data_IF_592958775624
#
_entry.id   IF_592958775624
#
_cell.length_a   1.000
_cell.length_b   1.000
_cell.length_c   1.000
_cell.angle_alpha   90.00
_cell.angle_beta   90.00
_cell.angle_gamma   90.00
#
_symmetry.space_group_name_H-M   'P 1'
#
loop_
_entity.id
_entity.type
_entity.pdbx_description
1 polymer ?
#
# COMPACT_ATOMS: atom_id res chain seq x y z
N UNK A 1 47.20 -6.05 -37.05
CA UNK A 1 46.95 -7.38 -37.16
C UNK A 1 47.82 -7.71 -36.12
N UNK A 2 46.77 -8.29 -34.80
CA UNK A 2 46.04 -9.37 -35.09
C UNK A 2 45.84 -9.20 -33.47
N UNK A 3 44.37 -10.13 -33.10
CA UNK A 3 44.15 -9.92 -31.80
C UNK A 3 43.55 -8.65 -31.06
N UNK A 4 42.17 -8.15 -31.64
CA UNK A 4 40.91 -8.14 -30.74
C UNK A 4 40.37 -9.39 -31.21
N UNK A 5 39.87 -10.26 -29.55
CA UNK A 5 38.94 -10.96 -29.29
C UNK A 5 39.40 -11.89 -28.44
N UNK A 6 37.99 -12.27 -27.35
CA UNK A 6 37.90 -12.77 -25.92
C UNK A 6 38.62 -12.14 -24.58
N UNK A 7 37.80 -11.74 -23.75
CA UNK A 7 37.28 -11.69 -22.62
C UNK A 7 36.11 -10.95 -22.41
N UNK A 8 34.73 -10.64 -23.35
CA UNK A 8 33.05 -10.39 -22.85
C UNK A 8 33.16 -11.71 -21.82
N UNK A 9 33.29 -11.12 -20.90
CA UNK A 9 32.94 -11.93 -19.50
C UNK A 9 31.15 -11.42 -19.58
N UNK A 10 30.11 -12.05 -20.19
CA UNK A 10 29.17 -12.42 -19.87
C UNK A 10 28.62 -12.97 -18.21
N UNK A 11 28.34 -11.36 -17.42
CA UNK A 11 28.13 -11.35 -16.14
C UNK A 11 26.85 -11.97 -16.82
N UNK A 12 26.22 -13.50 -16.71
CA UNK A 12 24.78 -13.30 -16.52
C UNK A 12 24.44 -13.17 -15.30
N UNK A 13 23.89 -11.66 -15.08
CA UNK A 13 22.76 -11.03 -14.36
C UNK A 13 21.87 -12.15 -13.96
N UNK A 14 21.99 -13.45 -13.25
CA UNK A 14 21.24 -14.17 -12.70
C UNK A 14 20.10 -13.00 -12.06
N UNK A 15 18.88 -13.19 -12.68
CA UNK A 15 17.54 -12.51 -12.23
C UNK A 15 16.88 -13.04 -10.86
N UNK A 16 16.88 -12.30 -9.66
CA UNK A 16 16.45 -13.16 -8.71
C UNK A 16 15.66 -13.77 -8.95
N UNK A 17 15.63 -15.31 -8.30
CA UNK A 17 14.07 -16.25 -8.60
C UNK A 17 12.73 -15.59 -8.09
N UNK A 18 11.71 -15.63 -8.57
CA UNK A 18 10.65 -14.61 -8.08
C UNK A 18 9.92 -15.48 -6.59
N UNK A 19 9.40 -14.81 -6.07
CA UNK A 19 8.51 -15.88 -5.30
C UNK A 19 7.44 -15.09 -4.96
N UNK A 20 6.73 -16.12 -4.01
CA UNK A 20 5.24 -15.89 -3.65
C UNK A 20 5.53 -14.18 -2.05
N UNK A 21 4.67 -13.72 -2.13
CA UNK A 21 4.57 -12.85 -1.00
C UNK A 21 3.47 -13.08 -0.18
N UNK A 22 3.63 -13.21 1.05
CA UNK A 22 2.85 -14.15 2.04
C UNK A 22 2.59 -13.30 3.32
N UNK A 23 3.62 -12.04 3.63
CA UNK A 23 3.32 -11.04 4.54
C UNK A 23 3.22 -9.88 4.41
N UNK A 24 4.30 -9.64 3.61
CA UNK A 24 4.75 -8.06 2.78
C UNK A 24 4.13 -7.75 1.38
N UNK A 25 4.52 -6.79 1.03
CA UNK A 25 3.74 -6.13 -0.09
C UNK A 25 4.43 -6.81 -1.69
N UNK A 26 3.68 -7.10 -2.38
CA UNK A 26 4.29 -7.50 -3.38
C UNK A 26 4.43 -6.39 -4.62
N UNK A 27 5.73 -7.19 -5.21
CA UNK A 27 6.82 -6.17 -6.24
C UNK A 27 6.74 -7.12 -7.40
N UNK A 28 6.11 -6.69 -8.74
CA UNK A 28 5.97 -7.62 -10.15
C UNK A 28 7.96 -7.74 -10.23
N UNK A 29 8.76 -6.97 -10.11
CA UNK A 29 10.10 -7.55 -10.28
C UNK A 29 10.90 -8.70 -9.46
N UNK A 30 9.92 -8.78 -8.24
CA UNK A 30 10.32 -10.05 -7.19
C UNK A 30 9.57 -11.08 -7.08
N UNK A 31 8.34 -10.60 -7.12
CA UNK A 31 7.15 -11.94 -6.72
C UNK A 31 6.27 -12.23 -8.00
N UNK A 32 5.91 -13.12 -8.07
CA UNK A 32 4.77 -13.57 -8.46
C UNK A 32 3.29 -13.07 -8.06
N UNK A 33 2.92 -12.57 -9.49
CA UNK A 33 2.06 -10.86 -9.07
C UNK A 33 1.11 -10.76 -10.26
N UNK A 34 0.00 -10.42 -9.64
CA UNK A 34 -1.09 -9.93 -10.23
C UNK A 34 -1.47 -8.33 -9.94
N UNK A 35 -1.23 -7.74 -11.00
CA UNK A 35 -1.82 -6.51 -10.57
C UNK A 35 -3.22 -6.15 -10.79
N UNK A 36 -3.61 -5.31 -9.87
CA UNK A 36 -4.93 -4.79 -9.29
C UNK A 36 -5.48 -3.69 -9.96
N UNK A 37 -5.26 -4.10 -11.58
CA UNK A 37 -5.31 -2.86 -12.36
C UNK A 37 -7.12 -1.92 -12.13
N UNK A 38 -7.67 -2.98 -11.55
CA UNK A 38 -9.07 -2.56 -11.86
C UNK A 38 -9.50 -1.04 -10.36
N UNK A 39 -8.44 -1.83 -9.30
CA UNK A 39 -8.47 -1.10 -8.13
C UNK A 39 -7.62 -0.05 -8.18
N UNK A 40 -6.35 0.19 -9.19
CA UNK A 40 -4.89 0.80 -8.93
C UNK A 40 -5.98 2.34 -10.32
N UNK A 41 -7.00 1.83 -11.50
CA UNK A 41 -7.73 2.16 -12.29
C UNK A 41 -8.33 3.43 -11.07
N UNK A 42 -9.37 2.61 -10.90
CA UNK A 42 -10.70 3.84 -10.15
C UNK A 42 -10.20 4.61 -8.71
N UNK A 43 -8.87 4.29 -8.39
CA UNK A 43 -8.10 4.82 -7.67
C UNK A 43 -7.23 6.30 -7.61
N UNK A 44 -6.83 5.65 -8.85
CA UNK A 44 -6.03 6.70 -9.93
C UNK A 44 -7.51 8.12 -10.00
N UNK A 45 -8.27 7.48 -10.44
CA UNK A 45 -9.21 8.30 -11.25
C UNK A 45 -9.57 9.46 -10.55
N UNK A 46 -9.93 8.94 -9.06
CA UNK A 46 -10.45 9.61 -7.89
C UNK A 46 -9.23 10.64 -7.17
N UNK A 47 -8.16 10.21 -7.41
CA UNK A 47 -6.77 10.87 -7.05
C UNK A 47 -6.73 12.18 -7.61
N UNK A 48 -6.72 12.24 -9.34
CA UNK A 48 -7.04 13.12 -10.43
C UNK A 48 -8.08 13.92 -10.42
N UNK A 49 -9.83 13.75 -9.72
CA UNK A 49 -10.71 14.17 -9.41
C UNK A 49 -11.12 14.83 -8.01
N UNK A 50 -9.20 15.16 -7.63
CA UNK A 50 -9.56 15.72 -5.96
C UNK A 50 -9.61 15.45 -5.31
N UNK A 51 -9.92 14.12 -5.05
CA UNK A 51 -11.16 13.75 -4.02
C UNK A 51 -9.96 12.92 -3.02
N UNK A 52 -10.33 12.82 -1.89
CA UNK A 52 -9.44 12.63 -0.64
C UNK A 52 -10.60 10.74 -0.46
N UNK A 53 -9.42 9.85 -0.64
CA UNK A 53 -9.67 8.66 -0.93
C UNK A 53 -9.46 7.60 0.43
N UNK A 54 -10.02 6.98 0.67
CA UNK A 54 -9.37 5.94 1.59
C UNK A 54 -9.12 4.36 1.04
N UNK A 55 -8.29 3.85 1.16
CA UNK A 55 -8.00 2.27 1.18
C UNK A 55 -8.07 1.49 2.27
N UNK A 56 -9.10 0.97 2.54
CA UNK A 56 -9.22 -0.07 3.44
C UNK A 56 -9.48 -1.49 3.01
N UNK A 57 -9.40 -2.40 4.49
CA UNK A 57 -9.56 -4.06 3.99
C UNK A 57 -8.70 -4.79 5.56
N UNK A 58 -8.99 -6.00 4.97
CA UNK A 58 -8.09 -6.54 6.48
C UNK A 58 -6.65 -6.41 6.75
N UNK A 59 -5.47 -6.78 7.29
CA UNK A 59 -4.45 -6.95 7.44
C UNK A 59 -4.23 -8.29 6.10
N UNK A 60 -2.53 -8.09 5.69
CA UNK A 60 -2.32 -8.64 4.09
C UNK A 60 -3.52 -9.14 3.11
N UNK A 61 -4.30 -8.28 3.16
CA UNK A 61 -5.33 -7.80 2.14
C UNK A 61 -4.77 -7.54 0.81
N UNK A 62 -3.53 -6.96 0.76
CA UNK A 62 -2.79 -6.40 -0.66
C UNK A 62 -3.00 -5.33 -0.58
N UNK A 63 -3.47 -4.44 0.38
CA UNK A 63 -3.66 -2.82 0.41
C UNK A 63 -1.80 -2.13 0.29
N UNK A 64 -0.85 -2.21 0.98
CA UNK A 64 -0.17 -1.27 0.54
C UNK A 64 0.88 -2.05 -1.32
N UNK A 65 0.21 -3.27 -1.52
CA UNK A 65 0.85 -3.95 -2.95
C UNK A 65 -0.38 -2.67 -3.90
N UNK A 66 -1.16 -2.38 -3.76
CA UNK A 66 -2.69 -1.68 -4.14
C UNK A 66 -1.53 0.03 -4.21
N UNK A 67 -1.24 0.54 -3.17
CA UNK A 67 -0.54 1.52 -2.95
C UNK A 67 0.56 1.65 -4.23
N UNK A 68 1.24 0.93 -3.57
CA UNK A 68 2.89 1.07 -4.82
C UNK A 68 2.32 0.68 -6.15
N UNK A 69 1.14 0.17 -6.39
CA UNK A 69 0.71 -0.16 -7.73
C UNK A 69 0.16 1.37 -8.64
N UNK A 70 -0.64 1.92 -7.55
CA UNK A 70 -0.75 3.18 -8.11
C UNK A 70 0.76 3.97 -8.26
N UNK A 71 1.10 4.63 -7.46
CA UNK A 71 2.62 4.70 -7.78
C UNK A 71 3.34 4.85 -8.72
N UNK A 72 3.36 3.33 -9.31
CA UNK A 72 3.27 2.95 -10.44
C UNK A 72 2.93 3.06 -11.92
N UNK A 73 1.71 3.43 -11.63
CA UNK A 73 0.53 3.57 -12.33
C UNK A 73 0.99 5.38 -12.85
N UNK A 74 0.52 6.28 -11.75
CA UNK A 74 1.12 7.82 -11.90
C UNK A 74 2.42 7.87 -13.22
N UNK A 75 3.38 6.90 -12.38
CA UNK A 75 4.99 7.12 -13.38
C UNK A 75 5.03 6.44 -15.19
N UNK A 76 3.78 6.13 -14.99
CA UNK A 76 3.45 5.10 -16.16
C UNK A 76 2.26 5.16 -17.39
N UNK A 77 1.52 6.32 -16.63
CA UNK A 77 0.34 6.32 -17.32
C UNK A 77 0.73 8.07 -17.39
N UNK A 78 1.30 8.36 -18.49
CA UNK A 78 1.64 9.92 -18.26
C UNK A 78 0.31 10.53 -19.13
N UNK A 79 -0.36 9.98 -20.33
CA UNK A 79 -1.18 10.09 -21.10
C UNK A 79 -2.46 10.41 -20.65
N UNK A 80 -3.23 9.69 -19.65
CA UNK A 80 -3.83 9.29 -18.95
C UNK A 80 -3.85 10.82 -17.88
N UNK A 81 -2.85 11.27 -17.52
CA UNK A 81 -3.36 12.27 -16.43
C UNK A 81 -3.14 13.30 -17.40
N UNK A 82 -2.89 13.80 -18.64
CA UNK A 82 -2.98 15.00 -19.49
C UNK A 82 -4.35 14.79 -20.04
N UNK A 83 -5.13 13.67 -20.59
CA UNK A 83 -6.49 13.63 -20.46
C UNK A 83 -7.13 13.85 -19.31
N UNK A 84 -6.74 13.74 -18.48
CA UNK A 84 -7.57 14.13 -17.10
C UNK A 84 -7.34 15.80 -17.03
N UNK A 85 -6.55 16.87 -17.52
CA UNK A 85 -6.38 17.98 -17.64
C UNK A 85 -5.11 18.50 -16.97
N UNK A 86 -4.65 17.53 -16.42
CA UNK A 86 -3.13 18.02 -15.56
C UNK A 86 -1.45 17.71 -16.25
N UNK A 87 -0.92 18.45 -16.38
CA UNK A 87 0.48 18.33 -16.83
C UNK A 87 1.04 17.41 -15.70
N UNK A 88 2.25 16.57 -15.90
CA UNK A 88 2.48 15.44 -15.08
C UNK A 88 3.50 15.70 -14.52
N UNK A 89 4.30 17.45 -15.23
CA UNK A 89 5.40 17.75 -14.32
C UNK A 89 5.06 18.64 -13.69
N UNK A 90 3.75 19.17 -13.18
CA UNK A 90 3.59 19.96 -12.67
C UNK A 90 2.91 19.55 -11.47
N UNK A 91 2.57 17.67 -10.99
CA UNK A 91 2.19 16.92 -10.32
C UNK A 91 2.76 16.26 -9.78
N UNK A 92 3.58 16.61 -8.45
CA UNK A 92 4.17 15.08 -7.74
C UNK A 92 3.72 14.61 -6.84
N UNK A 93 4.30 13.25 -6.42
CA UNK A 93 3.20 12.18 -5.65
C UNK A 93 4.82 11.43 -4.73
N UNK A 94 4.01 11.20 -3.92
CA UNK A 94 4.76 11.19 -2.47
C UNK A 94 4.20 9.83 -1.55
N UNK A 95 4.78 8.99 -1.36
CA UNK A 95 4.72 7.68 -0.69
C UNK A 95 4.95 7.76 0.36
N UNK A 96 4.09 8.03 1.82
CA UNK A 96 4.71 7.90 3.37
C UNK A 96 3.94 7.09 4.22
N UNK A 97 4.71 5.97 4.90
CA UNK A 97 4.71 4.65 5.42
C UNK A 97 4.24 5.54 7.29
N UNK A 98 3.38 5.05 7.76
CA UNK A 98 3.23 5.31 9.23
C UNK A 98 3.76 3.90 9.56
N UNK A 99 5.23 4.19 10.56
CA UNK A 99 4.91 3.04 11.20
C UNK A 99 4.94 3.27 13.25
N UNK A 100 5.78 2.09 13.72
CA UNK A 100 6.10 2.41 15.46
C UNK A 100 6.43 3.98 15.66
N UNK A 101 6.78 4.50 15.01
CA UNK A 101 7.88 5.85 14.84
C UNK A 101 6.59 7.06 15.39
N UNK A 102 5.21 6.83 14.90
CA UNK A 102 4.12 7.66 15.10
C UNK A 102 3.62 7.41 16.28
N UNK A 103 3.98 8.65 17.03
CA UNK A 103 3.73 8.82 18.88
C UNK A 103 2.15 9.33 19.06
N UNK A 104 1.54 8.06 18.81
CA UNK A 104 0.06 8.44 19.11
C UNK A 104 0.04 7.95 20.63
N UNK A 105 -1.20 9.06 21.16
CA UNK A 105 -1.04 9.26 22.53
C UNK A 105 0.00 9.71 23.28
N UNK A 106 0.90 10.49 22.49
CA UNK A 106 1.96 11.28 23.21
C UNK A 106 1.62 12.85 23.33
N UNK A 107 2.48 13.20 24.11
CA UNK A 107 1.85 15.24 23.80
C UNK A 107 1.59 15.34 22.16
N UNK A 108 0.67 16.42 21.66
CA UNK A 108 0.48 16.66 20.83
C UNK A 108 1.56 17.23 19.87
N UNK A 109 2.24 17.97 20.63
CA UNK A 109 4.10 18.51 19.38
C UNK A 109 4.63 17.06 19.15
N UNK A 110 4.53 16.09 20.29
CA UNK A 110 5.34 14.69 19.62
C UNK A 110 4.77 14.00 18.64
N UNK A 111 3.22 14.13 18.42
CA UNK A 111 2.84 13.60 17.22
C UNK A 111 2.91 14.23 16.41
N UNK A 112 2.78 15.46 16.27
CA UNK A 112 2.72 15.87 14.82
C UNK A 112 4.04 16.31 14.12
N UNK A 113 5.14 16.28 15.29
CA UNK A 113 6.67 16.12 14.80
C UNK A 113 7.25 14.87 14.50
N UNK A 114 6.58 13.53 15.07
CA UNK A 114 6.76 12.29 14.34
C UNK A 114 6.28 12.55 12.92
N UNK A 115 5.09 12.87 12.38
CA UNK A 115 4.23 13.19 11.40
C UNK A 115 5.22 13.63 9.83
N UNK A 116 5.80 15.06 10.57
CA UNK A 116 5.98 15.98 10.08
C UNK A 116 7.50 15.55 9.50
N UNK A 117 8.52 14.50 10.25
CA UNK A 117 9.74 14.27 10.00
C UNK A 117 9.73 12.94 9.11
N UNK A 118 8.26 12.32 8.89
CA UNK A 118 7.69 11.27 8.01
C UNK A 118 8.02 11.99 6.55
N UNK A 119 7.24 12.92 6.76
CA UNK A 119 7.39 13.26 5.66
C UNK A 119 9.06 14.11 4.90
N UNK A 120 8.99 15.07 6.00
CA UNK A 120 10.68 15.53 5.56
C UNK A 120 11.71 14.37 5.15
N UNK A 121 11.42 13.26 5.85
CA UNK A 121 12.14 11.86 5.55
C UNK A 121 12.21 11.75 3.69
N UNK A 122 10.62 11.40 3.56
CA UNK A 122 10.45 11.23 2.25
C UNK A 122 11.05 12.31 0.68
N UNK A 123 10.63 13.93 1.54
CA UNK A 123 11.73 14.84 0.58
C UNK A 123 11.88 15.69 1.74
N UNK A 124 13.01 15.85 1.84
CA UNK A 124 13.85 16.72 2.87
C UNK A 124 13.89 18.54 2.43
N UNK A 125 13.77 18.40 0.58
CA UNK A 125 13.56 19.70 0.26
C UNK A 125 12.25 20.52 0.26
N UNK A 126 11.59 19.39 -0.05
CA UNK A 126 10.16 20.34 -0.11
C UNK A 126 9.20 19.92 1.58
N UNK A 127 9.84 18.68 2.18
CA UNK A 127 9.05 19.05 3.30
C UNK A 127 10.02 19.21 4.79
N UNK A 128 10.37 20.19 4.42
CA UNK A 128 11.67 20.60 5.48
C UNK A 128 10.62 21.83 6.32
N UNK A 129 10.90 21.30 8.03
CA UNK A 129 10.69 22.42 9.45
C UNK A 129 11.75 22.23 9.80
N UNK A 130 12.02 23.06 10.84
CA UNK A 130 12.75 23.28 12.09
C UNK A 130 12.08 22.38 13.06
N UNK A 131 12.72 21.34 13.22
CA UNK A 131 12.44 20.52 14.30
C UNK A 131 13.33 20.55 15.86
N UNK A 132 13.44 22.10 16.20
CA UNK A 132 13.85 22.46 17.26
C UNK A 132 12.36 22.72 17.90
N UNK A 133 11.23 23.59 16.99
CA UNK A 133 10.34 24.14 17.23
C UNK A 133 9.04 23.48 17.84
N UNK A 134 8.23 23.93 18.53
CA UNK A 134 6.88 22.58 18.40
C UNK A 134 6.30 22.74 17.06
N UNK A 135 5.99 21.90 17.24
CA UNK A 135 4.77 21.24 15.82
C UNK A 135 3.39 21.19 15.91
N UNK A 136 2.36 21.86 14.96
CA UNK A 136 1.45 21.68 15.25
C UNK A 136 0.56 21.08 13.63
N UNK A 137 -0.40 21.04 13.58
CA UNK A 137 -1.18 20.86 12.40
C UNK A 137 -1.03 21.78 11.33
N UNK A 138 -0.53 23.45 12.08
CA UNK A 138 -0.31 24.17 11.06
C UNK A 138 1.46 24.32 10.54
N UNK A 139 2.20 23.20 10.96
CA UNK A 139 3.34 23.15 10.74
C UNK A 139 3.21 21.41 9.44
N UNK A 140 2.41 20.57 9.81
CA UNK A 140 2.18 20.02 8.80
C UNK A 140 1.62 20.61 7.22
N UNK A 141 0.33 21.52 7.31
CA UNK A 141 -0.32 22.39 6.82
C UNK A 141 0.20 23.24 5.70
N UNK A 142 1.49 24.00 6.47
CA UNK A 142 2.81 24.35 5.47
C UNK A 142 3.70 23.92 4.39
N UNK A 143 3.86 22.45 4.62
CA UNK A 143 4.08 21.70 3.30
C UNK A 143 3.26 21.43 1.63
N UNK A 144 2.14 22.14 2.03
CA UNK A 144 1.10 22.65 0.98
C UNK A 144 0.94 24.26 0.84
N UNK A 145 0.97 24.94 1.61
CA UNK A 145 0.96 26.18 1.68
C UNK A 145 1.54 26.92 0.24
N UNK A 146 0.95 28.07 -0.46
CA UNK A 146 1.55 28.53 -1.78
C UNK A 146 2.15 29.77 -1.67
N UNK A 147 2.13 30.14 -0.52
CA UNK A 147 3.15 30.95 -0.23
C UNK A 147 4.37 30.57 0.40
N UNK A 148 4.98 29.01 0.54
CA UNK A 148 5.51 28.76 0.83
C UNK A 148 6.87 28.41 -0.22
N UNK A 149 7.90 28.57 -0.21
CA UNK A 149 8.14 28.73 -1.55
C UNK A 149 9.15 27.52 -1.67
N UNK A 150 9.69 26.70 -1.11
CA UNK A 150 9.79 25.38 -1.43
C UNK A 150 7.95 24.54 -1.74
N UNK A 151 7.27 25.37 -2.19
CA UNK A 151 5.81 25.11 -2.62
C UNK A 151 5.41 24.94 -4.44
N UNK A 152 6.22 24.24 -5.10
CA UNK A 152 5.95 24.90 -6.98
C UNK A 152 5.02 24.37 -7.09
N UNK A 153 4.75 22.64 -6.87
CA UNK A 153 4.14 21.84 -7.94
C UNK A 153 2.45 21.44 -6.91
N UNK A 154 1.75 20.56 -7.34
CA UNK A 154 0.60 20.23 -6.88
C UNK A 154 1.12 19.21 -6.19
N UNK A 155 0.50 18.23 -5.18
CA UNK A 155 1.35 17.57 -4.43
C UNK A 155 -0.12 16.33 -4.33
N UNK A 156 0.21 15.30 -4.94
CA UNK A 156 -0.62 13.85 -4.09
C UNK A 156 0.12 13.12 -3.12
N UNK A 157 -0.51 12.38 -1.76
CA UNK A 157 -0.36 12.16 -1.23
C UNK A 157 -0.47 10.71 -0.73
N UNK A 158 0.23 10.12 -0.69
CA UNK A 158 -0.12 8.19 -0.45
C UNK A 158 0.12 8.07 0.70
N UNK A 159 -0.47 7.96 2.08
CA UNK A 159 -0.04 7.64 3.61
C UNK A 159 -1.01 6.33 4.22
N UNK A 160 0.41 5.24 3.83
CA UNK A 160 0.23 4.00 3.98
C UNK A 160 0.38 3.53 5.49
N UNK A 161 -0.26 2.32 6.03
CA UNK A 161 -0.24 1.73 7.55
C UNK A 161 -0.65 3.16 8.76
N UNK A 162 -2.15 3.92 8.49
CA UNK A 162 -3.07 5.08 8.22
C UNK A 162 -3.54 4.49 10.26
N UNK A 163 -3.91 3.27 9.88
CA UNK A 163 -4.33 2.25 11.13
C UNK A 163 -3.40 2.59 12.23
N UNK A 164 -2.06 3.31 12.30
CA UNK A 164 -1.28 3.35 13.08
C UNK A 164 -1.61 4.61 13.79
N UNK A 165 -2.94 5.59 13.10
CA UNK A 165 -3.65 6.24 13.75
C UNK A 165 -5.17 5.95 14.83
N UNK A 166 -5.14 4.56 14.90
CA UNK A 166 -5.90 4.15 15.64
C UNK A 166 -5.95 3.32 16.37
N UNK A 167 -4.89 3.94 17.72
CA UNK A 167 -4.76 3.32 18.88
C UNK A 167 -5.48 4.35 20.03
N UNK A 168 -5.57 3.10 21.16
CA UNK A 168 -6.30 3.64 22.43
C UNK A 168 -7.64 4.67 22.31
N UNK A 169 -8.77 4.42 22.97
CA UNK A 169 -10.20 5.10 23.23
C UNK A 169 -9.78 5.99 24.21
N UNK A 170 -8.56 6.64 24.00
CA UNK A 170 -8.18 8.01 25.31
C UNK A 170 -8.53 9.12 24.87
N UNK A 171 -9.17 10.04 25.70
CA UNK A 171 -9.76 11.21 25.12
C UNK A 171 -8.40 11.85 24.62
N UNK A 172 -7.50 12.31 25.15
CA UNK A 172 -6.22 12.58 24.54
C UNK A 172 -5.60 12.37 23.00
N UNK A 173 -5.78 10.96 23.23
CA UNK A 173 -5.65 10.57 21.58
C UNK A 173 -6.44 10.51 20.64
N UNK A 174 -7.82 10.94 21.14
CA UNK A 174 -8.85 11.21 20.28
C UNK A 174 -8.96 12.38 19.64
N UNK A 175 -8.73 13.26 20.85
CA UNK A 175 -8.62 15.06 20.49
C UNK A 175 -7.45 15.04 19.46
N UNK A 176 -6.24 14.42 19.37
CA UNK A 176 -4.86 14.62 18.91
C UNK A 176 -5.24 14.30 17.02
N UNK A 177 -6.19 12.86 17.12
CA UNK A 177 -6.60 12.96 16.10
C UNK A 177 -7.82 13.66 14.98
N UNK A 178 -8.59 14.20 16.32
CA UNK A 178 -9.45 15.33 15.52
C UNK A 178 -8.58 15.95 15.40
N UNK A 179 -7.53 16.66 15.37
CA UNK A 179 -6.65 17.65 15.19
C UNK A 179 -6.02 17.79 13.35
N UNK A 180 -5.89 15.72 13.71
CA UNK A 180 -5.52 15.59 12.34
C UNK A 180 -6.17 15.61 11.38
N UNK A 181 -7.65 15.41 10.96
CA UNK A 181 -8.65 14.81 10.70
C UNK A 181 -8.84 16.46 10.04
N UNK A 182 -9.11 17.63 11.00
CA UNK A 182 -9.43 19.00 10.96
C UNK A 182 -8.10 19.58 9.92
N UNK A 183 -6.85 19.19 10.32
CA UNK A 183 -5.87 19.89 9.15
C UNK A 183 -6.36 18.98 7.61
N UNK A 184 -6.71 18.09 7.60
CA UNK A 184 -6.96 17.33 6.22
C UNK A 184 -8.21 17.99 5.73
N UNK A 185 -9.12 18.47 6.78
CA UNK A 185 -10.35 18.94 6.15
C UNK A 185 -9.69 20.67 5.34
N UNK A 186 -8.93 21.27 6.02
CA UNK A 186 -8.43 22.33 5.83
C UNK A 186 -7.43 22.76 4.20
N UNK A 187 -6.86 21.42 4.76
CA UNK A 187 -6.17 21.38 3.21
C UNK A 187 -7.11 21.12 1.87
N UNK A 188 -8.03 20.04 2.11
CA UNK A 188 -8.94 20.09 1.18
C UNK A 188 -10.31 20.79 1.11
N UNK A 189 -10.27 21.57 1.90
CA UNK A 189 -11.64 22.95 1.08
C UNK A 189 -11.02 24.19 0.87
N UNK A 190 -9.56 24.26 1.41
CA UNK A 190 -8.33 25.73 1.15
C UNK A 190 -7.96 25.86 0.05
N UNK A 191 -8.56 25.80 -1.50
CA UNK A 191 -7.79 25.45 -2.92
C UNK A 191 -7.06 26.51 -3.30
N UNK A 192 -7.90 27.82 -2.72
CA UNK A 192 -7.04 28.71 -3.02
C UNK A 192 -5.37 29.22 -2.19
N UNK A 193 -5.32 28.46 -1.21
CA UNK A 193 -3.91 28.62 -0.47
C UNK A 193 -3.23 27.25 -0.34
N UNK A 194 -3.68 26.42 -0.54
CA UNK A 194 -2.93 24.92 -0.70
C UNK A 194 -2.79 24.44 -1.85
N UNK A 195 -1.72 23.86 -1.74
CA UNK A 195 -1.11 22.75 -3.07
C UNK A 195 -0.97 21.48 -2.93
N UNK A 196 -1.94 20.90 -2.37
CA UNK A 196 -2.44 19.13 -2.00
C UNK A 196 -3.29 19.29 -2.91
N UNK A 197 -3.26 18.26 -3.72
CA UNK A 197 -3.98 17.97 -5.40
C UNK A 197 -5.02 16.96 -4.21
N UNK A 198 -4.69 15.73 -3.80
CA UNK A 198 -5.23 14.44 -3.19
C UNK A 198 -4.75 13.72 -1.88
N UNK A 199 -4.96 13.47 -1.46
CA UNK A 199 -4.45 12.27 -0.28
C UNK A 199 -5.16 10.72 -0.83
N UNK A 200 -4.60 9.61 -0.48
CA UNK A 200 -4.88 8.63 -0.46
C UNK A 200 -4.74 7.96 0.93
N UNK A 201 -5.51 7.47 2.31
CA UNK A 201 -4.88 6.86 3.17
C UNK A 201 -5.61 5.64 2.85
N UNK A 202 -4.46 4.53 3.28
CA UNK A 202 -4.52 3.49 3.75
C UNK A 202 -4.24 2.96 4.99
N UNK A 203 -5.74 1.79 4.94
CA UNK A 203 -5.27 0.91 6.50
C UNK A 203 -6.44 0.09 6.56
N UNK A 204 -6.33 -0.54 7.90
CA UNK A 204 -7.26 -1.48 8.36
C UNK A 204 -8.18 -0.84 8.37
N UNK A 205 -9.40 -1.65 8.56
CA UNK A 205 -11.15 -1.38 8.69
C UNK A 205 -11.09 -0.47 9.45
N UNK A 206 -10.36 -0.69 10.82
CA UNK A 206 -10.48 0.41 11.86
C UNK A 206 -10.31 1.97 11.70
N UNK A 207 -10.00 2.12 10.69
CA UNK A 207 -9.22 3.54 10.09
C UNK A 207 -10.58 3.66 9.66
N UNK A 208 -11.63 3.57 9.29
CA UNK A 208 -12.87 3.62 8.68
C UNK A 208 -14.29 4.13 9.81
N UNK A 209 -13.63 2.89 10.84
CA UNK A 209 -14.62 3.08 11.82
C UNK A 209 -14.35 4.56 12.55
N UNK A 210 -12.62 4.82 12.72
CA UNK A 210 -12.66 5.95 13.28
C UNK A 210 -13.41 7.70 12.46
N UNK A 211 -13.37 6.88 11.55
CA UNK A 211 -13.30 8.13 10.20
C UNK A 211 -15.42 8.34 10.62
N UNK A 212 -15.86 7.42 10.30
CA UNK A 212 -17.31 7.16 10.62
C UNK A 212 -17.95 7.19 11.68
N UNK A 213 -17.27 7.02 13.14
CA UNK A 213 -17.71 7.31 14.42
C UNK A 213 -18.40 8.78 14.68
N UNK A 214 -17.76 9.65 13.59
CA UNK A 214 -17.54 11.43 13.66
C UNK A 214 -18.52 11.66 12.79
N UNK A 215 -19.11 10.97 12.34
CA UNK A 215 -20.41 11.26 11.38
C UNK A 215 -21.85 11.13 12.00
N UNK A 216 -21.91 10.76 13.40
CA UNK A 216 -23.34 10.62 14.14
C UNK A 216 -23.70 11.78 14.23
N UNK A 217 -25.61 12.44 14.15
CA UNK A 217 -26.12 13.56 14.71
C UNK A 217 -26.08 13.62 16.20
N UNK A 218 -25.66 15.13 16.79
CA UNK A 218 -25.37 15.17 18.11
C UNK A 218 -23.70 15.11 18.63
N UNK A 219 -22.70 14.30 16.96
CA UNK A 219 -21.38 14.83 17.31
C UNK A 219 -21.28 16.27 17.41
N UNK A 220 -20.82 16.95 18.31
CA UNK A 220 -19.59 17.81 17.72
C UNK A 220 -18.21 17.84 17.19
N UNK A 221 -18.25 16.47 16.49
CA UNK A 221 -17.20 16.45 15.70
C UNK A 221 -17.33 17.13 13.80
N UNK A 222 -16.36 17.45 13.40
CA UNK A 222 -16.46 17.25 11.77
C UNK A 222 -16.66 16.49 11.06
N UNK A 223 -17.62 16.72 9.75
CA UNK A 223 -17.75 15.75 8.69
C UNK A 223 -16.46 15.46 8.33
N UNK A 224 -15.99 13.73 8.33
CA UNK A 224 -15.05 13.32 7.55
C UNK A 224 -14.49 13.67 6.40
N UNK A 225 -13.17 14.23 6.17
CA UNK A 225 -13.03 14.79 4.58
C UNK A 225 -12.98 13.51 3.55
N UNK A 226 -13.30 12.10 4.04
CA UNK A 226 -13.24 11.12 3.10
C UNK A 226 -14.90 10.92 2.70
N UNK A 227 -15.31 10.99 1.79
CA UNK A 227 -16.72 10.62 1.28
C UNK A 227 -16.67 9.16 0.90
N UNK A 228 -18.27 8.82 1.36
CA UNK A 228 -18.55 7.40 0.78
C UNK A 228 -17.79 6.56 -0.98
N UNK A 229 -18.21 7.32 -1.50
CA UNK A 229 -18.01 7.42 -2.69
C UNK A 229 -16.40 7.26 -2.96
N UNK A 230 -15.66 7.75 -2.34
CA UNK A 230 -14.18 7.74 -2.25
C UNK A 230 -13.67 6.43 -1.19
N UNK A 231 -14.39 5.48 -1.07
CA UNK A 231 -13.91 4.77 0.65
C UNK A 231 -13.90 3.36 -0.41
N UNK A 232 -12.67 3.33 -0.64
CA UNK A 232 -12.95 1.71 -1.54
C UNK A 232 -12.23 0.43 -0.07
N UNK A 233 -12.58 -0.72 -0.63
CA UNK A 233 -11.88 -1.81 0.20
C UNK A 233 -10.96 -2.58 -0.80
N UNK A 234 -9.99 -2.86 -0.33
CA UNK A 234 -9.30 -4.30 -1.15
C UNK A 234 -10.05 -5.25 -1.75
N UNK A 235 -10.01 -5.56 -2.99
CA UNK A 235 -10.85 -6.61 -3.51
C UNK A 235 -9.75 -7.51 -2.92
N UNK A 236 -10.24 -8.85 -2.91
CA UNK A 236 -9.69 -10.00 -3.04
C UNK A 236 -9.28 -11.01 -4.26
N UNK A 237 -8.74 -12.01 -4.40
CA UNK A 237 -8.51 -12.83 -5.56
C UNK A 237 -9.32 -13.07 -6.23
N UNK A 238 -9.73 -13.19 -6.93
CA UNK A 238 -10.89 -14.40 -8.33
C UNK A 238 -9.87 -15.47 -8.42
N UNK A 239 -10.38 -16.99 -8.71
CA UNK A 239 -10.08 -18.11 -8.65
C UNK A 239 -9.07 -18.07 -9.95
N UNK A 240 -9.68 -16.85 -10.90
CA UNK A 240 -8.37 -17.14 -12.31
C UNK A 240 -7.41 -16.18 -11.86
N UNK A 241 -7.44 -15.52 -11.48
CA UNK A 241 -6.28 -14.88 -10.85
C UNK A 241 -5.33 -15.70 -9.74
N UNK A 242 -5.57 -16.27 -8.83
CA UNK A 242 -5.05 -17.58 -8.04
C UNK A 242 -4.59 -18.42 -8.91
N UNK A 243 -5.30 -18.55 -10.12
CA UNK A 243 -4.68 -19.53 -11.50
C UNK A 243 -3.23 -18.60 -12.03
N UNK A 244 -3.12 -17.89 -12.63
CA UNK A 244 -2.75 -16.95 -12.97
C UNK A 244 -1.29 -16.60 -12.45
N UNK A 245 -1.53 -16.72 -10.99
CA UNK A 245 0.02 -16.66 -9.51
C UNK A 245 0.67 -18.32 -10.15
N UNK A 246 -0.11 -19.42 -10.05
CA UNK A 246 0.30 -20.44 -9.75
C UNK A 246 0.48 -21.02 -11.43
N UNK A 247 0.62 -20.44 -12.21
CA UNK A 247 0.90 -20.71 -13.81
C UNK A 247 2.44 -20.10 -13.86
N UNK A 248 2.50 -18.67 -13.58
CA UNK A 248 4.00 -18.33 -13.41
C UNK A 248 4.81 -18.95 -12.58
N UNK A 249 4.46 -19.17 -11.26
CA UNK A 249 4.96 -20.13 -10.64
C UNK A 249 5.79 -21.35 -11.13
N UNK A 250 4.63 -22.27 -11.80
CA UNK A 250 5.21 -23.71 -12.76
C UNK A 250 5.94 -23.02 -14.32
N UNK A 251 5.52 -21.86 -14.81
CA UNK A 251 6.38 -21.63 -15.78
C UNK A 251 7.59 -21.07 -15.34
N UNK A 252 8.00 -20.99 -14.62
CA UNK A 252 9.21 -20.01 -14.08
C UNK A 252 10.16 -21.47 -13.34
N UNK A 253 9.55 -22.48 -12.88
CA UNK A 253 9.96 -23.45 -12.41
C UNK A 253 9.81 -24.78 -13.33
N UNK A 254 9.47 -24.98 -14.85
CA UNK A 254 9.42 -25.59 -15.31
C UNK A 254 8.60 -27.24 -15.05
N UNK A 255 7.48 -27.00 -14.37
CA UNK A 255 7.62 -28.18 -13.71
C UNK A 255 6.06 -28.67 -14.24
N UNK A 256 5.46 -29.99 -14.13
CA UNK A 256 4.47 -30.62 -14.12
C UNK A 256 3.46 -30.24 -13.10
N UNK A 257 3.18 -29.16 -12.78
CA UNK A 257 2.20 -28.61 -11.50
C UNK A 257 1.08 -29.20 -11.90
N UNK A 258 -0.33 -29.33 -11.41
CA UNK A 258 -1.33 -29.28 -11.40
C UNK A 258 -1.53 -28.19 -10.88
N UNK A 259 -1.60 -26.99 -12.16
CA UNK A 259 -2.40 -25.71 -11.85
C UNK A 259 -3.61 -25.65 -11.16
N UNK A 260 -4.37 -26.17 -12.09
CA UNK A 260 -5.87 -26.16 -12.09
C UNK A 260 -6.63 -26.65 -10.87
N UNK A 261 -5.75 -27.72 -10.44
CA UNK A 261 -6.82 -28.42 -9.43
C UNK A 261 -6.16 -27.68 -7.81
N UNK A 262 -4.68 -27.65 -7.80
CA UNK A 262 -4.28 -26.72 -6.57
C UNK A 262 -5.05 -25.41 -6.24
N UNK A 263 -4.72 -24.72 -7.76
CA UNK A 263 -5.09 -22.88 -7.69
C UNK A 263 -6.87 -22.92 -7.20
N UNK A 264 -7.80 -24.06 -7.31
CA UNK A 264 -9.32 -24.22 -7.26
C UNK A 264 -9.22 -24.50 -5.66
N UNK A 265 -8.07 -25.41 -5.25
CA UNK A 265 -8.25 -26.17 -3.91
C UNK A 265 -8.08 -24.72 -2.90
N UNK A 266 -7.14 -23.85 -3.28
CA UNK A 266 -6.31 -22.94 -2.74
C UNK A 266 -7.61 -21.93 -2.69
N UNK A 267 -8.04 -21.74 -3.63
CA UNK A 267 -9.16 -20.29 -3.81
C UNK A 267 -10.35 -21.09 -2.96
N UNK A 268 -10.56 -22.17 -3.07
CA UNK A 268 -11.75 -22.46 -1.57
C UNK A 268 -11.42 -22.37 -0.41
N UNK A 269 -10.04 -22.87 -0.11
CA UNK A 269 -9.20 -22.56 1.34
C UNK A 269 -9.21 -20.78 1.87
N UNK A 270 -8.94 -20.40 0.76
CA UNK A 270 -8.70 -18.69 1.28
C UNK A 270 -9.45 -17.75 0.90
N UNK A 271 -10.60 -18.21 0.54
CA UNK A 271 -11.17 -17.74 -0.60
C UNK A 271 -11.11 -15.65 -1.22
N UNK A 272 -9.60 -16.48 -1.74
CA UNK A 272 -9.02 -15.20 -2.53
C UNK A 272 -8.27 -14.46 -1.77
N UNK A 273 -8.37 -14.60 -0.60
CA UNK A 273 -7.41 -13.26 0.32
C UNK A 273 -5.87 -13.58 0.46
N UNK A 274 -5.47 -11.88 -0.46
CA UNK A 274 -4.04 -12.60 -0.83
C UNK A 274 -2.91 -12.41 -0.30
N UNK A 275 -3.06 -12.34 1.34
CA UNK A 275 -1.99 -12.94 1.53
C UNK A 275 -2.20 -14.31 2.10
N UNK A 276 -3.36 -14.92 2.26
CA UNK A 276 -3.55 -16.35 2.40
C UNK A 276 -2.99 -17.43 1.41
N UNK A 277 -3.35 -16.65 -0.08
CA UNK A 277 -3.05 -17.07 -1.66
C UNK A 277 -1.56 -17.59 -1.33
N UNK A 278 -1.04 -16.12 -1.23
CA UNK A 278 0.79 -15.33 -1.18
C UNK A 278 1.16 -16.52 0.46
N UNK A 279 0.70 -17.12 1.39
CA UNK A 279 1.41 -17.93 2.02
C UNK A 279 1.59 -19.43 1.70
N UNK A 280 -0.09 -19.71 0.88
CA UNK A 280 -0.42 -21.13 0.27
C UNK A 280 0.92 -21.29 -0.55
N UNK A 281 1.24 -19.91 -1.39
CA UNK A 281 2.12 -19.78 -2.92
C UNK A 281 3.82 -20.28 -1.97
N UNK A 282 3.69 -19.74 -0.95
CA UNK A 282 5.37 -19.36 -0.20
C UNK A 282 5.75 -20.59 0.43
N UNK A 283 4.60 -21.60 0.68
CA UNK A 283 4.46 -22.84 1.61
C UNK A 283 4.81 -24.01 0.16
N UNK A 284 4.00 -24.06 -0.86
CA UNK A 284 4.81 -24.71 -1.77
C UNK A 284 5.77 -24.53 -2.64
N UNK A 285 6.35 -23.41 -2.96
CA UNK A 285 7.64 -22.66 -2.98
C UNK A 285 8.94 -23.56 -2.65
N UNK A 286 8.38 -23.41 -0.96
CA UNK A 286 9.44 -23.54 0.16
C UNK A 286 9.57 -25.21 -0.07
N UNK A 287 8.47 -25.82 -0.15
CA UNK A 287 9.11 -27.56 -0.29
C UNK A 287 9.31 -28.11 -1.89
N UNK A 288 9.64 -27.04 -2.66
CA UNK A 288 9.64 -27.18 -4.33
C UNK A 288 11.52 -27.00 -4.14
N UNK A 289 11.78 -25.99 -3.63
CA UNK A 289 13.41 -25.44 -2.67
C UNK A 289 13.92 -26.31 -2.12
N UNK A 290 13.58 -27.13 -1.22
CA UNK A 290 14.43 -27.32 -0.04
C UNK A 290 13.82 -29.09 -0.02
N UNK A 291 12.98 -29.60 -0.51
CA UNK A 291 11.84 -30.67 0.25
C UNK A 291 12.62 -31.89 -1.32
N UNK A 292 13.10 -32.93 -0.59
CA UNK A 292 12.97 -34.55 -1.85
C UNK A 292 11.89 -34.93 -2.01
N UNK A 293 10.68 -33.93 -1.61
CA UNK A 293 9.26 -34.50 -2.38
C UNK A 293 8.54 -33.15 -2.47
N UNK A 294 8.64 -32.76 -3.32
CA UNK A 294 8.16 -31.00 -4.04
C UNK A 294 6.38 -31.62 -4.28
N UNK A 295 6.01 -30.36 -3.85
CA UNK A 295 4.48 -30.10 -3.97
C UNK A 295 3.93 -30.32 -5.49
N UNK A 296 3.28 -31.03 -5.75
CA UNK A 296 2.83 -31.02 -7.52
C UNK A 296 1.64 -31.75 -7.91
N UNK A 297 1.14 -32.60 -7.23
CA UNK A 297 -0.44 -32.62 -7.33
C UNK A 297 -1.08 -32.12 -6.40
N UNK A 298 -2.45 -32.33 -6.82
CA UNK A 298 -3.47 -31.75 -5.78
C UNK A 298 -3.28 -33.20 -4.61
N UNK A 299 -3.40 -33.82 -4.57
CA UNK A 299 -2.73 -35.17 -3.33
C UNK A 299 -1.62 -34.94 -2.83
N UNK A 300 -0.50 -34.29 -3.36
CA UNK A 300 0.57 -33.99 -2.23
C UNK A 300 0.08 -32.83 -1.37
N UNK A 301 -0.53 -31.63 -2.44
CA UNK A 301 -1.10 -30.67 -1.31
C UNK A 301 -1.68 -30.55 -0.35
N UNK A 302 -3.07 -31.68 -0.47
CA UNK A 302 -4.05 -32.39 0.82
C UNK A 302 -3.38 -33.19 1.94
N UNK A 303 -2.37 -33.87 1.68
CA UNK A 303 -1.36 -34.32 2.82
C UNK A 303 -0.63 -33.07 3.84
N UNK A 304 -0.65 -32.28 3.26
CA UNK A 304 -0.03 -31.14 3.90
C UNK A 304 -0.74 -29.92 4.62
N UNK A 305 -2.06 -29.81 3.87
CA UNK A 305 -2.88 -28.71 4.30
C UNK A 305 -3.41 -28.91 5.42
N UNK A 306 -3.92 -30.23 6.47
CA UNK A 306 -4.42 -30.43 7.33
C UNK A 306 -3.41 -29.44 8.79
N UNK A 307 -2.55 -29.67 9.28
CA UNK A 307 -1.49 -29.47 9.91
C UNK A 307 -0.36 -28.57 9.79
N UNK A 308 0.42 -28.85 9.02
CA UNK A 308 1.27 -28.05 8.47
C UNK A 308 1.64 -26.91 7.86
N UNK A 309 0.69 -26.55 7.16
CA UNK A 309 0.44 -25.40 6.22
C UNK A 309 -0.09 -24.40 7.58
N UNK A 310 -1.36 -24.88 8.10
CA UNK A 310 -1.66 -23.83 9.50
C UNK A 310 -0.97 -23.75 10.26
N UNK A 311 0.09 -24.36 10.76
CA UNK A 311 1.10 -23.93 11.88
C UNK A 311 2.67 -23.39 11.03
N UNK A 312 2.40 -23.05 9.50
CA UNK A 312 3.19 -21.80 9.02
C UNK A 312 1.87 -20.67 9.00
N UNK A 313 0.60 -20.74 8.36
CA UNK A 313 0.21 -19.73 8.63
C UNK A 313 -0.08 -19.00 10.02
N UNK A 314 -0.13 -19.77 11.27
CA UNK A 314 0.09 -18.81 12.19
C UNK A 314 1.53 -18.44 12.92
N UNK A 315 2.86 -18.61 12.23
CA UNK A 315 3.46 -18.21 12.36
C UNK A 315 3.70 -17.20 11.26
N UNK A 316 3.22 -17.06 10.55
CA UNK A 316 3.53 -15.60 9.46
C UNK A 316 2.51 -14.42 10.00
N UNK A 317 1.53 -14.72 11.19
CA UNK A 317 0.42 -14.09 11.55
C UNK A 317 1.06 -13.40 13.14
N UNK A 318 2.23 -13.60 13.58
CA UNK A 318 2.27 -12.82 14.49
C UNK A 318 3.95 -12.29 14.02
#
# INVERSE_FOLDING_TARGET
>A
YTNKRKAEEEYIVIAPKRHFASANEAYPDFNFYVEPEAEVKKVAELLLECKFTLLFGHRQSGKSTTCHAILRWFYTHLEQIREAGFDPQELEIYFVTFNANILVGSRRDMFWKSICKKFKLVDNARFNFDNSQQSSGNTFMRFFAKDNPLVQSQAIIIIDEASRLTSNDDEATMAIITEFIDSLRTLKGDRDNFRLHSLLLCGTANIRDLLLARQRPGSMSSISPFSEEASLTSNRFTETEVRALFTQFADTNNTAFDIVNIAADIFDLTLGHKGLVGACGDYIQNTYDYNNTPIITLDDWKRHTPVKLLNRILQLST
#
